data_IF_196253909537
#
_entry.id   IF_196253909537
#
_cell.length_a   1.000
_cell.length_b   1.000
_cell.length_c   1.000
_cell.angle_alpha   90.00
_cell.angle_beta   90.00
_cell.angle_gamma   90.00
#
_symmetry.space_group_name_H-M   'P 1'
#
loop_
_entity.id
_entity.type
_entity.pdbx_description
1 polymer ?
#
# COMPACT_ATOMS: atom_id res chain seq x y z
N UNK A 1 7.72 -5.25 3.53
CA UNK A 1 8.81 -4.26 3.04
C UNK A 1 10.52 -4.55 2.91
N UNK A 2 10.86 -4.74 3.91
CA UNK A 2 12.53 -4.69 4.34
C UNK A 2 13.08 -6.48 3.75
N UNK A 3 12.29 -7.07 4.35
CA UNK A 3 13.07 -8.33 3.85
C UNK A 3 12.49 -9.20 2.55
N UNK A 4 11.15 -8.99 2.33
CA UNK A 4 11.17 -8.92 0.76
C UNK A 4 11.76 -8.49 -0.13
N UNK A 5 12.69 -7.07 0.45
CA UNK A 5 13.79 -6.41 -0.94
C UNK A 5 14.76 -7.04 -0.89
N UNK A 6 15.26 -7.57 0.59
CA UNK A 6 16.87 -8.53 1.13
C UNK A 6 16.57 -9.79 0.00
N UNK A 7 14.67 -10.27 -0.25
CA UNK A 7 15.03 -11.71 -0.96
C UNK A 7 14.36 -11.51 -2.19
N UNK A 8 14.25 -10.54 -2.98
CA UNK A 8 13.70 -9.99 -4.35
C UNK A 8 14.78 -9.30 -4.93
N UNK A 9 16.09 -8.74 -4.22
CA UNK A 9 17.54 -8.47 -4.82
C UNK A 9 17.15 -6.56 -4.45
N UNK A 10 16.34 -6.60 -4.51
CA UNK A 10 15.90 -4.31 -4.19
C UNK A 10 16.49 -4.36 -3.14
N UNK A 11 16.93 -4.60 -2.13
CA UNK A 11 17.67 -4.70 -1.20
C UNK A 11 19.35 -4.96 -0.99
N UNK A 12 20.07 -4.40 -1.83
CA UNK A 12 21.89 -4.84 -1.99
C UNK A 12 22.07 -5.55 -0.57
N UNK A 13 22.91 -6.22 -0.93
CA UNK A 13 23.72 -6.83 0.90
C UNK A 13 24.39 -6.16 1.11
N UNK A 14 25.10 -4.83 0.21
CA UNK A 14 25.94 -3.97 0.99
C UNK A 14 24.93 -2.76 0.60
N UNK A 15 23.79 -2.78 1.32
CA UNK A 15 23.16 -1.75 1.51
C UNK A 15 21.91 -2.04 2.34
N UNK A 16 22.36 -3.17 3.36
CA UNK A 16 21.39 -3.85 4.39
C UNK A 16 20.64 -2.78 5.31
N UNK A 17 21.69 -2.28 5.88
CA UNK A 17 21.56 -0.89 6.97
C UNK A 17 20.58 0.04 6.76
N UNK A 18 21.34 0.26 5.43
CA UNK A 18 20.34 1.86 4.96
C UNK A 18 19.31 1.48 4.06
N UNK A 19 19.00 0.43 3.54
CA UNK A 19 17.56 -0.28 2.88
C UNK A 19 16.80 -0.22 4.43
N UNK A 20 16.75 -0.75 5.59
CA UNK A 20 16.46 -0.87 6.87
C UNK A 20 16.00 0.43 7.19
N UNK A 21 17.08 1.49 7.28
CA UNK A 21 16.61 2.82 8.28
C UNK A 21 15.97 3.57 7.02
N UNK A 22 16.38 3.55 5.52
CA UNK A 22 15.34 4.42 5.02
C UNK A 22 13.55 3.57 4.73
N UNK A 23 13.64 2.47 5.09
CA UNK A 23 11.84 1.68 5.58
C UNK A 23 11.63 2.91 6.56
N UNK A 24 12.19 2.92 7.50
CA UNK A 24 12.28 3.20 8.95
C UNK A 24 11.59 4.60 9.02
N UNK A 25 12.22 4.90 8.50
CA UNK A 25 12.11 7.03 8.02
C UNK A 25 10.63 7.18 7.07
N UNK A 26 11.11 6.41 6.01
CA UNK A 26 9.49 6.96 5.41
C UNK A 26 8.85 6.01 5.81
N UNK A 27 8.40 5.48 6.81
CA UNK A 27 7.26 4.48 7.24
C UNK A 27 6.67 5.01 8.60
N UNK A 28 7.68 5.35 9.04
CA UNK A 28 7.56 5.49 10.77
C UNK A 28 8.00 6.80 11.16
N UNK A 29 8.81 7.52 10.28
CA UNK A 29 9.37 8.88 10.89
C UNK A 29 10.28 9.01 12.10
N UNK A 30 11.24 7.88 12.10
CA UNK A 30 12.57 7.31 12.83
C UNK A 30 13.52 7.78 12.42
N UNK A 31 14.34 8.28 12.78
CA UNK A 31 15.77 8.10 12.69
C UNK A 31 16.89 8.26 13.93
N UNK A 32 17.50 7.56 13.58
CA UNK A 32 18.82 6.52 14.15
C UNK A 32 19.37 7.84 15.04
N UNK A 33 19.02 7.36 16.83
CA UNK A 33 19.68 8.77 18.02
C UNK A 33 20.96 9.03 17.95
N UNK A 34 21.85 8.39 17.29
CA UNK A 34 23.22 8.53 17.22
C UNK A 34 23.78 9.10 16.22
N UNK A 35 22.79 9.54 14.97
CA UNK A 35 23.56 9.79 13.46
C UNK A 35 23.43 8.57 12.60
N UNK A 36 24.04 8.77 11.53
CA UNK A 36 23.85 7.65 10.56
C UNK A 36 24.85 6.54 10.60
N UNK A 37 23.97 5.39 10.48
CA UNK A 37 24.55 4.14 10.98
C UNK A 37 24.95 3.46 9.68
N UNK A 38 26.26 3.23 9.29
CA UNK A 38 26.66 2.51 8.02
C UNK A 38 26.55 0.85 8.24
N UNK A 39 27.32 0.44 7.16
CA UNK A 39 27.23 -0.93 6.77
C UNK A 39 28.00 -1.72 7.61
N UNK A 40 28.47 -1.50 8.08
CA UNK A 40 29.26 -2.04 9.65
C UNK A 40 28.68 -2.71 10.22
N UNK A 41 27.37 -2.60 10.39
CA UNK A 41 26.42 -2.47 11.63
C UNK A 41 25.05 -3.62 10.71
N UNK A 42 24.12 -4.45 11.45
CA UNK A 42 23.32 -4.71 10.69
C UNK A 42 21.81 -4.98 11.76
N UNK A 43 21.44 -3.56 11.73
CA UNK A 43 20.16 -3.47 12.85
C UNK A 43 19.23 -4.14 12.85
N UNK A 44 18.57 -4.30 11.74
CA UNK A 44 17.48 -5.33 11.19
C UNK A 44 17.90 -6.55 12.44
N UNK A 45 18.97 -7.38 12.35
CA UNK A 45 19.43 -8.29 12.90
C UNK A 45 19.28 -8.55 14.43
N UNK A 46 19.08 -7.00 15.06
CA UNK A 46 18.64 -6.85 16.56
C UNK A 46 17.25 -7.10 16.36
N UNK A 47 16.32 -7.43 15.74
CA UNK A 47 14.98 -7.71 15.81
C UNK A 47 14.84 -9.12 15.66
N UNK A 48 14.42 -9.94 16.67
CA UNK A 48 14.08 -11.61 16.63
C UNK A 48 13.86 -12.31 15.55
N UNK A 49 12.83 -11.53 14.92
CA UNK A 49 11.96 -12.13 13.63
C UNK A 49 12.91 -12.47 12.62
N UNK A 50 14.08 -11.35 12.33
CA UNK A 50 14.98 -11.19 11.51
C UNK A 50 16.38 -12.51 11.51
N UNK A 51 16.98 -13.03 12.38
CA UNK A 51 17.98 -14.09 13.21
C UNK A 51 17.07 -15.16 13.35
N UNK A 52 15.82 -15.24 13.74
CA UNK A 52 15.06 -16.17 13.28
C UNK A 52 14.12 -16.59 12.47
N UNK A 53 13.96 -16.18 11.85
CA UNK A 53 13.72 -16.39 10.05
C UNK A 53 12.10 -16.62 10.36
N UNK A 54 11.46 -15.24 11.10
CA UNK A 54 9.45 -15.73 11.26
C UNK A 54 9.21 -14.63 10.70
N UNK A 55 8.56 -15.17 9.87
CA UNK A 55 7.81 -13.92 8.61
C UNK A 55 6.79 -12.70 9.05
N UNK A 56 7.19 -11.43 8.71
CA UNK A 56 6.51 -10.64 9.95
C UNK A 56 5.11 -10.02 9.25
N UNK A 57 4.71 -10.47 8.48
CA UNK A 57 3.35 -9.67 7.67
C UNK A 57 2.31 -10.45 8.41
N UNK A 58 2.47 -11.24 8.86
CA UNK A 58 1.11 -12.08 10.07
C UNK A 58 0.47 -10.70 10.59
N UNK A 59 1.49 -9.84 11.03
CA UNK A 59 1.49 -8.97 12.15
C UNK A 59 1.01 -7.76 11.65
N UNK A 60 1.15 -7.16 10.59
CA UNK A 60 0.31 -5.96 9.96
C UNK A 60 -0.61 -6.63 9.85
N UNK A 61 -1.55 -7.78 8.77
CA UNK A 61 -2.52 -8.36 9.03
C UNK A 61 -3.01 -9.08 10.11
N UNK A 62 -2.88 -9.22 11.29
CA UNK A 62 -3.16 -9.30 12.08
C UNK A 62 -3.32 -7.88 12.85
N UNK A 63 -3.06 -7.05 12.51
CA UNK A 63 -3.50 -5.28 13.32
C UNK A 63 -4.92 -5.27 12.48
N UNK A 64 -4.70 -5.48 11.29
CA UNK A 64 -6.14 -5.16 10.60
C UNK A 64 -7.38 -5.99 10.50
N UNK A 65 -7.55 -7.29 10.80
CA UNK A 65 -8.28 -8.32 11.19
C UNK A 65 -8.90 -8.44 12.44
N UNK A 66 -7.87 -8.23 13.34
CA UNK A 66 -8.60 -8.20 14.46
C UNK A 66 -9.40 -7.28 15.06
N UNK A 67 -9.28 -6.26 14.72
CA UNK A 67 -10.61 -5.23 14.40
C UNK A 67 -12.10 -5.61 13.79
N UNK A 68 -11.38 -6.02 12.78
CA UNK A 68 -12.91 -6.55 11.71
C UNK A 68 -13.30 -7.73 12.78
N UNK A 69 -13.05 -8.63 13.28
CA UNK A 69 -13.16 -9.70 14.10
C UNK A 69 -13.83 -8.87 15.46
N UNK A 70 -12.99 -8.06 16.07
CA UNK A 70 -13.60 -7.36 17.15
C UNK A 70 -15.20 -6.87 16.49
N UNK A 71 -15.31 -5.99 15.61
CA UNK A 71 -16.68 -5.63 14.94
C UNK A 71 -17.56 -6.64 14.93
N UNK A 72 -17.39 -7.59 14.39
CA UNK A 72 -18.35 -8.43 13.83
C UNK A 72 -18.77 -9.45 15.02
N UNK A 73 -17.63 -9.58 16.34
CA UNK A 73 -18.29 -10.57 17.60
C UNK A 73 -18.95 -9.57 18.24
N UNK A 74 -18.74 -7.90 18.64
CA UNK A 74 -19.69 -7.39 19.24
C UNK A 74 -21.05 -6.96 18.47
N UNK A 75 -21.15 -7.01 17.34
CA UNK A 75 -22.62 -7.01 16.30
C UNK A 75 -23.51 -8.22 17.21
N UNK A 76 -22.64 -9.56 16.79
CA UNK A 76 -23.28 -10.61 17.59
C UNK A 76 -23.59 -11.12 19.12
N UNK A 77 -22.65 -9.81 19.35
CA UNK A 77 -23.15 -9.77 20.65
C UNK A 77 -24.14 -8.69 21.58
N UNK A 78 -24.99 -7.87 20.36
CA UNK A 78 -25.55 -6.69 20.50
C UNK A 78 -25.19 -5.70 21.08
N UNK A 79 -23.96 -5.49 20.99
CA UNK A 79 -23.25 -4.36 20.91
C UNK A 79 -23.92 -2.84 20.41
N UNK A 80 -24.32 -2.34 21.37
CA UNK A 80 -24.93 -0.53 20.35
C UNK A 80 -23.62 0.56 22.02
N UNK A 81 -23.15 1.20 20.51
CA UNK A 81 -23.09 2.19 20.80
C UNK A 81 -21.32 2.03 20.36
N UNK A 82 -20.10 2.84 20.55
CA UNK A 82 -19.11 2.75 19.84
C UNK A 82 -17.63 1.90 20.03
N UNK A 83 -17.44 0.94 19.11
CA UNK A 83 -17.13 -0.31 18.96
C UNK A 83 -15.72 -0.38 20.25
N UNK A 84 -15.14 0.97 20.43
CA UNK A 84 -13.97 0.77 21.40
C UNK A 84 -14.66 0.25 22.80
N UNK A 85 -16.12 0.36 22.93
CA UNK A 85 -16.27 0.25 24.51
C UNK A 85 -17.07 -1.37 24.48
N UNK A 86 -17.14 -1.96 23.70
CA UNK A 86 -17.39 -3.36 23.51
C UNK A 86 -16.67 -4.16 24.33
N UNK A 87 -17.64 -5.34 25.44
CA UNK A 87 -16.36 -6.31 25.61
C UNK A 87 -17.67 -7.40 25.39
N UNK A 88 -17.05 -8.41 24.88
CA UNK A 88 -17.54 -9.96 24.63
C UNK A 88 -17.83 -10.98 25.47
N UNK A 89 -17.04 -10.64 26.95
CA UNK A 89 -17.08 -11.59 27.66
C UNK A 89 -18.84 -12.02 27.99
N UNK A 90 -18.39 -13.52 28.12
CA UNK A 90 -19.47 -14.25 28.19
C UNK A 90 -20.38 -14.64 27.40
N UNK A 91 -20.25 -13.83 25.82
CA UNK A 91 -21.08 -14.08 24.91
C UNK A 91 -21.52 -15.57 24.02
N UNK A 92 -22.12 -15.99 24.21
CA UNK A 92 -22.19 -17.47 23.33
C UNK A 92 -22.45 -17.49 22.06
N UNK A 93 -22.82 -16.44 21.30
CA UNK A 93 -22.79 -16.08 19.73
C UNK A 93 -21.79 -15.98 19.39
N UNK A 94 -20.57 -14.75 19.92
CA UNK A 94 -19.23 -14.26 19.46
C UNK A 94 -19.03 -15.66 19.96
N UNK A 95 -18.72 -16.33 20.29
CA UNK A 95 -18.30 -17.79 20.72
C UNK A 95 -18.26 -18.62 19.90
N UNK A 96 -19.46 -18.85 19.42
CA UNK A 96 -19.84 -19.63 18.51
C UNK A 96 -19.20 -19.13 17.00
N UNK A 97 -19.02 -17.78 16.76
CA UNK A 97 -18.17 -17.26 15.72
C UNK A 97 -16.78 -18.04 15.56
N UNK A 98 -16.58 -17.96 16.46
CA UNK A 98 -15.27 -17.73 16.78
C UNK A 98 -14.46 -19.14 16.53
N UNK A 99 -15.83 -20.16 17.34
CA UNK A 99 -15.16 -21.60 17.33
C UNK A 99 -15.80 -22.35 15.76
N UNK A 100 -16.60 -21.71 15.02
CA UNK A 100 -16.77 -22.03 13.52
C UNK A 100 -15.41 -21.88 12.37
N UNK A 101 -14.97 -20.65 12.75
CA UNK A 101 -13.82 -20.44 12.26
C UNK A 101 -12.56 -21.02 12.64
N UNK A 102 -12.22 -21.08 13.63
CA UNK A 102 -11.05 -22.27 14.41
C UNK A 102 -10.71 -23.38 14.17
N UNK A 103 -12.31 -23.88 14.15
CA UNK A 103 -11.83 -25.67 13.92
C UNK A 103 -11.68 -25.99 12.20
N UNK A 104 -11.97 -25.12 11.61
CA UNK A 104 -11.59 -25.21 9.90
C UNK A 104 -9.91 -25.70 9.84
N UNK A 105 -8.91 -24.54 11.26
CA UNK A 105 -7.83 -24.43 10.55
C UNK A 105 -7.12 -24.02 9.55
N UNK A 106 -6.19 -25.01 8.38
CA UNK A 106 -6.12 -24.72 7.31
C UNK A 106 -7.21 -25.53 6.04
N UNK A 107 -7.85 -25.89 6.53
CA UNK A 107 -8.88 -26.84 5.41
C UNK A 107 -9.80 -26.05 4.36
N UNK A 108 -9.49 -24.54 4.11
CA UNK A 108 -10.36 -24.01 3.72
C UNK A 108 -10.10 -22.74 3.60
N UNK A 109 -10.33 -22.30 2.33
CA UNK A 109 -9.76 -20.72 1.70
C UNK A 109 -9.71 -19.75 2.70
N UNK A 110 -8.96 -18.76 2.94
CA UNK A 110 -9.04 -17.81 4.14
C UNK A 110 -10.03 -16.69 4.16
N UNK A 111 -10.33 -15.98 2.73
CA UNK A 111 -11.65 -15.36 2.56
C UNK A 111 -13.16 -15.88 2.68
N UNK A 112 -12.81 -17.02 2.84
CA UNK A 112 -14.26 -17.88 2.95
C UNK A 112 -14.59 -18.00 4.90
N UNK A 113 -13.13 -18.25 5.50
CA UNK A 113 -13.55 -18.52 6.55
C UNK A 113 -13.06 -16.77 7.56
N UNK A 114 -12.50 -16.10 6.70
CA UNK A 114 -13.06 -14.32 7.39
C UNK A 114 -14.24 -13.97 6.78
N UNK A 115 -15.20 -14.52 5.69
CA UNK A 115 -16.52 -14.02 5.54
C UNK A 115 -17.30 -14.75 7.01
N UNK A 116 -17.03 -15.81 7.34
CA UNK A 116 -17.20 -16.05 8.74
C UNK A 116 -17.27 -15.67 9.63
N UNK A 117 -16.06 -15.52 10.49
CA UNK A 117 -15.31 -14.69 11.30
C UNK A 117 -15.51 -13.10 11.54
N UNK A 118 -15.73 -12.78 10.04
CA UNK A 118 -15.26 -11.09 9.91
C UNK A 118 -16.55 -10.44 9.36
N UNK A 119 -17.54 -11.49 8.47
CA UNK A 119 -18.38 -10.77 7.96
C UNK A 119 -18.31 -10.20 5.88
N UNK A 120 -17.18 -10.27 6.04
CA UNK A 120 -16.49 -10.08 4.51
C UNK A 120 -15.53 -11.30 3.69
N UNK A 121 -15.46 -11.36 2.50
CA UNK A 121 -13.91 -11.57 2.15
C UNK A 121 -13.18 -10.96 2.21
N UNK A 122 -13.02 -9.77 2.35
CA UNK A 122 -12.02 -8.72 2.05
C UNK A 122 -11.30 -8.37 3.52
N UNK A 123 -10.00 -8.25 3.53
CA UNK A 123 -9.57 -7.45 4.62
C UNK A 123 -9.81 -5.93 4.74
N UNK A 124 -10.54 -5.49 6.00
CA UNK A 124 -10.99 -4.07 6.20
C UNK A 124 -10.22 -3.09 6.69
N UNK A 125 -9.25 -2.04 6.87
CA UNK A 125 -9.26 -1.66 7.59
C UNK A 125 -9.61 -0.53 8.01
N UNK A 126 -11.89 -0.04 7.66
CA UNK A 126 -12.25 0.46 8.09
C UNK A 126 -12.72 0.41 9.73
N UNK A 127 -12.39 -1.06 10.44
CA UNK A 127 -13.12 -1.32 11.54
C UNK A 127 -11.95 -0.89 12.90
N UNK A 128 -10.53 -0.79 12.63
CA UNK A 128 -9.82 0.19 13.38
C UNK A 128 -9.79 1.26 12.98
N UNK A 129 -9.94 2.26 12.16
CA UNK A 129 -10.78 3.25 11.64
C UNK A 129 -11.56 3.97 12.68
N UNK A 130 -12.87 2.87 12.58
CA UNK A 130 -13.94 3.02 13.16
C UNK A 130 -13.32 2.67 14.88
N UNK A 131 -12.58 2.06 15.70
CA UNK A 131 -12.12 1.85 17.39
C UNK A 131 -11.50 3.11 17.21
N UNK A 132 -10.77 3.43 16.46
CA UNK A 132 -10.31 4.92 16.62
C UNK A 132 -10.51 6.09 16.77
N UNK A 133 -11.60 6.22 16.30
CA UNK A 133 -12.64 7.48 15.64
C UNK A 133 -12.34 8.56 16.61
N UNK A 134 -12.75 8.59 18.24
CA UNK A 134 -12.95 9.41 18.55
C UNK A 134 -11.40 10.29 18.86
N UNK A 135 -10.46 8.75 19.05
CA UNK A 135 -9.25 9.31 19.40
C UNK A 135 -8.47 10.30 18.14
N UNK A 136 -8.98 9.92 17.09
CA UNK A 136 -8.23 10.50 15.98
C UNK A 136 -8.96 12.02 15.75
N UNK A 137 -10.18 12.09 15.96
CA UNK A 137 -10.84 13.43 16.44
C UNK A 137 -10.34 14.47 17.22
N UNK A 138 -9.76 13.74 18.43
CA UNK A 138 -9.06 14.47 19.08
C UNK A 138 -7.54 14.80 19.09
N UNK A 139 -6.79 14.07 18.66
CA UNK A 139 -5.55 14.55 18.18
C UNK A 139 -5.91 15.16 16.90
N UNK A 140 -6.64 15.25 16.09
CA UNK A 140 -6.58 16.40 15.12
C UNK A 140 -6.95 17.97 15.20
N UNK A 141 -8.03 17.55 16.33
CA UNK A 141 -7.90 19.27 16.93
C UNK A 141 -6.89 19.75 17.42
N UNK A 142 -6.17 18.77 18.44
CA UNK A 142 -5.17 19.03 19.17
C UNK A 142 -4.06 19.49 18.15
N UNK A 143 -3.36 19.08 17.21
CA UNK A 143 -2.83 19.26 16.45
C UNK A 143 -3.44 20.28 15.80
N UNK A 144 -4.36 21.15 15.09
CA UNK A 144 -4.76 22.34 15.15
C UNK A 144 -4.65 23.21 15.88
N UNK A 145 -4.98 23.33 17.37
CA UNK A 145 -4.64 24.06 17.96
C UNK A 145 -3.31 24.43 18.61
N UNK A 146 -2.60 23.34 18.51
CA UNK A 146 -0.82 23.39 18.43
C UNK A 146 -0.19 24.01 17.36
N UNK A 147 -0.97 24.32 15.64
CA UNK A 147 -0.26 24.70 14.56
C UNK A 147 1.10 23.54 14.55
N UNK A 148 0.42 22.32 14.72
CA UNK A 148 1.33 20.78 14.86
C UNK A 148 1.06 20.11 13.42
N UNK A 149 2.54 20.67 12.42
CA UNK A 149 2.21 19.73 11.16
C UNK A 149 2.16 17.89 11.34
N UNK A 150 1.10 17.74 10.29
CA UNK A 150 1.26 16.12 10.25
C UNK A 150 2.67 15.91 9.37
N UNK A 151 3.27 14.79 9.65
CA UNK A 151 4.32 13.70 9.01
C UNK A 151 5.69 14.71 9.44
N UNK A 152 7.21 14.24 8.58
CA UNK A 152 8.19 14.60 9.38
C UNK A 152 8.70 15.21 7.96
N UNK A 153 10.04 16.10 7.88
CA UNK A 153 10.73 16.41 7.04
C UNK A 153 10.27 17.85 6.43
N UNK A 154 10.10 17.52 5.25
CA UNK A 154 9.60 18.29 4.32
C UNK A 154 8.43 18.31 3.92
N UNK A 155 7.87 17.07 4.23
CA UNK A 155 6.28 16.88 4.01
C UNK A 155 5.23 17.19 5.53
N UNK A 156 5.62 18.41 5.87
CA UNK A 156 4.94 19.19 6.61
C UNK A 156 3.31 19.60 6.39
N UNK A 157 2.36 19.10 6.37
CA UNK A 157 1.13 19.37 6.17
C UNK A 157 0.17 20.07 7.33
N UNK A 158 -0.60 20.65 6.73
CA UNK A 158 -1.41 21.98 7.99
C UNK A 158 -2.49 20.54 8.48
N UNK A 159 -3.07 20.64 9.88
CA UNK A 159 -4.00 20.02 9.97
C UNK A 159 -5.41 20.09 9.13
N UNK A 160 -6.17 19.30 9.13
CA UNK A 160 -7.06 19.72 8.39
C UNK A 160 -8.63 18.97 9.24
N UNK A 161 -9.30 19.63 8.76
CA UNK A 161 -10.75 19.39 9.59
C UNK A 161 -11.35 18.32 8.61
N UNK A 162 -12.11 17.37 9.33
CA UNK A 162 -12.93 16.47 8.59
C UNK A 162 -14.07 16.31 8.05
N UNK A 163 -14.15 17.29 7.93
CA UNK A 163 -16.12 18.04 7.59
C UNK A 163 -15.75 18.21 5.95
N UNK A 164 -14.33 18.52 5.23
CA UNK A 164 -14.20 19.34 3.88
C UNK A 164 -13.37 17.99 2.60
N UNK A 165 -14.12 16.81 2.90
CA UNK A 165 -13.79 16.14 1.67
C UNK A 165 -14.50 15.67 0.63
N UNK A 166 -15.17 17.34 0.32
CA UNK A 166 -15.92 16.84 -0.67
C UNK A 166 -15.83 18.79 -1.86
N UNK A 167 -15.46 18.82 -2.57
CA UNK A 167 -15.60 19.72 -3.51
C UNK A 167 -14.16 20.39 -3.86
N UNK A 168 -14.38 20.15 -5.35
CA UNK A 168 -13.04 20.84 -6.35
C UNK A 168 -13.75 21.48 -7.59
N UNK A 169 -13.55 22.22 -8.52
CA UNK A 169 -12.52 23.49 -8.50
C UNK A 169 -13.59 24.77 -8.74
N UNK A 170 -12.31 25.71 -8.82
CA UNK A 170 -12.06 26.83 -10.18
C UNK A 170 -11.55 27.60 -10.32
N UNK A 171 -10.39 27.67 -11.43
CA UNK A 171 -9.81 28.04 -12.07
C UNK A 171 -9.25 29.66 -12.75
N UNK A 172 -8.32 30.24 -12.65
CA UNK A 172 -7.80 31.25 -13.60
C UNK A 172 -6.67 30.65 -14.24
N UNK A 173 -7.08 31.38 -15.45
CA UNK A 173 -6.87 30.85 -17.21
C UNK A 173 -5.42 31.61 -17.60
N UNK A 174 -4.27 31.87 -17.03
CA UNK A 174 -3.12 32.02 -17.48
C UNK A 174 -2.29 31.30 -16.52
N UNK A 175 -2.15 30.44 -15.72
CA UNK A 175 -1.20 29.55 -15.33
C UNK A 175 -0.45 28.03 -15.66
N UNK A 176 0.52 27.96 -15.90
CA UNK A 176 1.18 26.65 -16.34
C UNK A 176 0.71 25.16 -15.97
N UNK A 177 0.10 25.55 -14.48
CA UNK A 177 -0.15 24.59 -13.36
C UNK A 177 -1.44 23.94 -13.43
N UNK A 178 -2.29 24.79 -14.37
CA UNK A 178 -3.50 24.77 -14.70
C UNK A 178 -4.26 23.29 -15.66
N UNK A 179 -3.05 23.77 -16.71
CA UNK A 179 -2.80 22.81 -17.79
C UNK A 179 -2.08 21.41 -17.57
N UNK A 180 -1.03 21.63 -16.63
CA UNK A 180 -0.42 20.49 -16.20
C UNK A 180 -1.02 20.08 -15.49
N UNK A 181 -2.03 19.70 -14.43
CA UNK A 181 -3.19 19.41 -13.62
C UNK A 181 -3.93 18.90 -14.86
N UNK A 182 -4.54 19.20 -15.15
CA UNK A 182 -5.55 18.09 -16.61
C UNK A 182 -4.97 16.91 -17.02
N UNK A 183 -3.37 17.27 -17.81
CA UNK A 183 -3.02 16.28 -18.17
C UNK A 183 -2.17 15.42 -17.27
N UNK A 184 -2.15 15.66 -15.82
CA UNK A 184 -2.10 14.47 -14.67
C UNK A 184 -2.98 14.05 -14.52
N UNK A 185 -4.28 14.68 -14.85
CA UNK A 185 -5.32 13.68 -14.59
C UNK A 185 -6.42 12.67 -15.54
N UNK A 186 -5.78 13.43 -16.71
CA UNK A 186 -5.46 12.40 -17.98
C UNK A 186 -4.77 11.19 -18.01
N UNK A 187 -3.37 11.44 -17.81
CA UNK A 187 -2.67 10.32 -18.02
C UNK A 187 -3.24 9.22 -16.69
N UNK A 188 -3.40 9.50 -15.40
CA UNK A 188 -3.76 9.02 -14.21
C UNK A 188 -5.35 8.19 -14.87
N UNK A 189 -6.14 9.05 -15.58
CA UNK A 189 -7.10 7.90 -16.01
C UNK A 189 -6.60 6.84 -16.89
N UNK A 190 -5.89 7.10 -17.82
CA UNK A 190 -5.77 6.38 -19.32
C UNK A 190 -4.75 5.16 -18.40
N UNK A 191 -3.57 5.28 -17.55
CA UNK A 191 -2.75 4.53 -17.31
C UNK A 191 -3.36 3.34 -16.29
N UNK A 192 -4.97 4.11 -15.33
CA UNK A 192 -5.41 3.00 -14.57
C UNK A 192 -6.66 2.08 -15.69
N UNK A 193 -6.54 2.25 -16.66
CA UNK A 193 -7.18 1.60 -17.19
C UNK A 193 -6.38 0.34 -17.77
N UNK A 194 -5.35 1.19 -18.47
CA UNK A 194 -4.09 -0.15 -19.04
C UNK A 194 -3.52 -0.71 -17.65
N UNK A 195 -3.46 -0.42 -16.50
CA UNK A 195 -2.90 -1.58 -15.51
C UNK A 195 -4.19 -1.99 -15.01
N UNK A 196 -5.32 -1.66 -14.96
CA UNK A 196 -6.33 -2.29 -14.32
C UNK A 196 -6.75 -3.44 -15.21
N UNK A 197 -6.14 -3.45 -16.61
CA UNK A 197 -6.43 -4.51 -17.41
C UNK A 197 -5.69 -5.67 -17.24
N UNK A 198 -4.08 -4.96 -17.47
CA UNK A 198 -2.85 -5.74 -17.47
C UNK A 198 -2.78 -6.79 -16.17
N UNK A 199 -3.76 -6.00 -14.80
CA UNK A 199 -3.96 -7.11 -13.58
C UNK A 199 -4.82 -7.64 -13.48
N UNK A 200 -5.79 -7.63 -14.25
CA UNK A 200 -6.87 -8.75 -14.41
C UNK A 200 -6.09 -9.88 -15.28
N UNK A 201 -5.50 -9.52 -16.53
CA UNK A 201 -4.77 -10.55 -17.65
C UNK A 201 -3.69 -11.44 -16.31
N UNK A 202 -3.08 -10.61 -15.22
CA UNK A 202 -2.33 -11.45 -14.29
C UNK A 202 -3.20 -12.36 -13.79
N UNK A 203 -3.78 -11.81 -12.95
CA UNK A 203 -4.98 -12.59 -12.29
C UNK A 203 -5.60 -14.00 -12.62
N UNK A 204 -5.41 -13.81 -14.16
CA UNK A 204 -5.88 -15.00 -15.04
C UNK A 204 -4.80 -16.04 -15.09
N UNK A 205 -3.76 -15.50 -15.42
CA UNK A 205 -2.35 -16.17 -15.06
C UNK A 205 -2.40 -16.75 -13.66
N UNK A 206 -2.14 -16.25 -12.67
CA UNK A 206 -2.09 -16.59 -11.41
C UNK A 206 -3.05 -17.84 -10.93
N UNK A 207 -4.30 -17.64 -11.55
CA UNK A 207 -5.29 -18.25 -11.14
C UNK A 207 -5.27 -20.11 -12.56
N UNK A 208 -4.67 -19.72 -13.50
CA UNK A 208 -4.50 -20.96 -14.12
C UNK A 208 -2.91 -20.75 -15.18
N UNK A 209 -2.20 -21.13 -14.51
CA UNK A 209 -0.69 -20.77 -14.74
C UNK A 209 -0.20 -21.87 -15.50
N UNK A 210 -0.13 -21.52 -16.91
CA UNK A 210 0.51 -21.90 -18.31
C UNK A 210 1.29 -20.54 -18.97
N UNK A 211 1.81 -21.45 -19.80
CA UNK A 211 2.48 -20.36 -20.99
C UNK A 211 2.12 -19.40 -21.86
N UNK A 212 1.06 -19.53 -22.52
CA UNK A 212 0.12 -18.56 -22.84
C UNK A 212 -0.64 -17.51 -22.45
N UNK A 213 -1.08 -17.75 -21.23
CA UNK A 213 -1.79 -16.94 -19.65
C UNK A 213 -0.52 -16.01 -19.55
N UNK A 214 0.67 -16.45 -19.32
CA UNK A 214 1.85 -15.67 -19.06
C UNK A 214 2.52 -14.97 -19.77
N UNK A 215 2.24 -15.40 -20.98
CA UNK A 215 2.88 -14.44 -22.55
C UNK A 215 1.52 -13.04 -23.06
N UNK A 216 0.32 -13.64 -22.87
CA UNK A 216 -0.84 -12.65 -23.05
C UNK A 216 -0.58 -11.64 -21.26
N UNK A 217 -0.09 -12.23 -20.34
CA UNK A 217 0.14 -10.70 -19.30
C UNK A 217 1.37 -9.96 -19.44
N UNK A 218 2.33 -10.97 -20.18
CA UNK A 218 3.82 -9.75 -20.29
C UNK A 218 3.19 -9.15 -21.57
N UNK A 219 2.55 -9.35 -22.98
CA UNK A 219 2.44 -8.40 -23.41
C UNK A 219 1.32 -7.39 -22.95
N UNK A 220 0.29 -7.24 -22.29
CA UNK A 220 -0.79 -6.43 -21.46
C UNK A 220 0.51 -5.17 -20.26
N UNK A 221 1.52 -5.97 -19.88
CA UNK A 221 2.46 -5.06 -19.49
C UNK A 221 3.26 -4.48 -20.30
N UNK A 222 3.60 -4.79 -20.88
CA UNK A 222 4.56 -3.67 -21.97
C UNK A 222 3.92 -2.90 -22.63
N UNK A 223 2.06 -3.12 -22.93
CA UNK A 223 1.47 -1.89 -23.12
C UNK A 223 1.28 -0.94 -22.29
N UNK A 224 1.62 -1.65 -20.76
CA UNK A 224 1.35 -0.42 -19.74
C UNK A 224 2.44 0.28 -19.39
N UNK A 225 3.66 -0.26 -20.00
CA UNK A 225 5.54 0.28 -19.96
C UNK A 225 5.00 0.78 -20.77
N UNK A 226 5.04 1.16 -22.28
CA UNK A 226 5.06 1.89 -23.42
C UNK A 226 4.46 3.00 -23.29
N UNK A 227 3.07 2.90 -22.13
CA UNK A 227 2.02 4.46 -22.06
C UNK A 227 2.73 4.76 -21.36
N UNK A 228 2.79 4.05 -20.30
CA UNK A 228 3.74 4.92 -19.08
C UNK A 228 5.07 5.81 -19.56
N UNK A 229 6.13 5.52 -20.67
CA UNK A 229 6.81 6.13 -20.76
C UNK A 229 6.35 7.21 -21.41
N UNK A 230 5.63 7.01 -22.72
CA UNK A 230 4.81 7.87 -23.29
C UNK A 230 4.43 8.90 -22.94
N UNK A 231 3.67 9.00 -21.75
CA UNK A 231 2.89 10.03 -20.83
C UNK A 231 4.53 10.59 -20.08
N UNK A 232 5.23 9.88 -19.65
CA UNK A 232 6.51 10.67 -18.97
C UNK A 232 7.45 11.67 -20.17
N UNK A 233 7.51 11.39 -21.33
CA UNK A 233 8.14 12.09 -22.30
C UNK A 233 7.33 13.06 -22.45
N UNK A 234 5.99 12.99 -23.19
CA UNK A 234 5.33 13.68 -23.43
C UNK A 234 4.38 15.34 -22.69
N UNK A 235 4.08 14.44 -21.14
CA UNK A 235 3.59 15.04 -20.07
C UNK A 235 4.35 15.58 -19.51
N UNK A 236 5.33 14.65 -18.48
CA UNK A 236 5.89 15.28 -17.27
C UNK A 236 7.42 15.48 -17.56
N UNK A 237 7.77 15.43 -18.63
CA UNK A 237 9.17 16.42 -19.20
C UNK A 237 9.24 17.58 -19.90
N UNK A 238 7.91 18.08 -20.54
CA UNK A 238 7.65 18.97 -21.29
C UNK A 238 7.20 20.13 -20.37
N UNK A 239 6.75 19.61 -19.21
CA UNK A 239 6.41 21.07 -17.55
C UNK A 239 7.26 21.15 -16.76
N UNK A 240 7.78 22.35 -16.74
CA UNK A 240 8.97 22.67 -15.92
C UNK A 240 8.18 23.02 -14.40
N UNK A 241 7.90 21.65 -14.20
CA UNK A 241 6.73 21.50 -12.57
C UNK A 241 7.61 21.95 -11.45
N UNK A 242 8.98 22.43 -11.71
CA UNK A 242 9.31 22.52 -10.26
C UNK A 242 9.07 24.06 -9.95
N UNK A 243 8.92 25.04 -10.75
CA UNK A 243 8.57 26.13 -10.71
C UNK A 243 6.79 26.31 -10.41
N UNK A 244 6.03 24.91 -10.04
CA UNK A 244 4.52 25.05 -9.71
C UNK A 244 4.62 25.32 -8.44
N UNK A 245 3.51 26.87 -8.31
CA UNK A 245 2.94 26.94 -7.13
C UNK A 245 2.40 25.80 -6.12
N UNK A 246 1.70 25.15 -6.89
CA UNK A 246 0.62 23.85 -6.45
C UNK A 246 1.82 22.97 -6.18
N UNK A 247 2.36 22.89 -5.00
CA UNK A 247 2.88 21.79 -4.32
C UNK A 247 2.53 20.46 -4.25
N UNK A 248 1.05 20.14 -4.66
CA UNK A 248 0.72 19.01 -4.72
C UNK A 248 0.60 18.64 -6.29
N UNK A 249 0.50 19.36 -6.89
CA UNK A 249 0.70 18.73 -8.48
C UNK A 249 2.10 18.94 -8.42
N UNK A 250 3.21 19.80 -8.16
CA UNK A 250 4.61 19.66 -8.20
C UNK A 250 4.80 18.13 -8.34
N UNK A 251 4.54 17.44 -6.77
CA UNK A 251 4.83 16.33 -6.47
C UNK A 251 4.66 15.06 -6.92
N UNK A 252 3.20 15.17 -7.73
CA UNK A 252 3.06 14.38 -8.46
C UNK A 252 3.40 14.70 -9.92
N UNK A 253 4.24 15.43 -10.64
CA UNK A 253 4.87 15.61 -11.56
C UNK A 253 6.54 15.16 -11.27
N UNK A 254 6.80 14.94 -10.06
CA UNK A 254 8.35 14.96 -9.02
C UNK A 254 8.07 13.19 -9.21
N UNK A 255 7.15 12.57 -8.51
CA UNK A 255 7.04 10.89 -8.71
C UNK A 255 6.47 10.47 -10.25
N UNK A 256 6.56 11.10 -11.00
CA UNK A 256 6.18 10.80 -11.97
C UNK A 256 7.22 10.82 -13.03
N UNK A 257 8.02 11.69 -12.44
CA UNK A 257 9.88 11.66 -13.19
C UNK A 257 10.41 10.66 -13.18
N UNK A 258 10.20 9.60 -12.39
CA UNK A 258 11.14 8.76 -12.61
C UNK A 258 10.32 7.23 -13.14
N UNK A 259 10.66 7.08 -14.71
CA UNK A 259 9.82 6.31 -15.64
C UNK A 259 9.88 4.81 -14.89
N UNK A 260 11.11 4.32 -14.12
CA UNK A 260 10.66 3.39 -13.33
C UNK A 260 10.86 2.50 -14.34
N UNK A 261 10.62 1.12 -14.44
CA UNK A 261 10.36 -0.21 -15.45
C UNK A 261 10.10 0.55 -16.87
N UNK A 262 9.53 1.53 -17.00
CA UNK A 262 9.58 1.98 -18.53
C UNK A 262 10.26 2.79 -19.09
N UNK A 263 11.52 2.78 -18.58
CA UNK A 263 12.43 3.13 -18.93
C UNK A 263 13.08 2.06 -19.29
N UNK A 264 13.37 0.35 -19.75
CA UNK A 264 13.84 -0.30 -19.94
C UNK A 264 13.81 -0.78 -21.23
N UNK A 265 14.05 -1.22 -22.35
CA UNK A 265 13.50 -1.46 -23.57
C UNK A 265 12.68 -2.50 -23.57
N UNK A 266 12.01 -2.97 -24.46
CA UNK A 266 10.81 -3.96 -24.33
C UNK A 266 11.65 -5.53 -24.49
N UNK A 267 12.56 -6.01 -24.72
CA UNK A 267 13.07 -7.10 -24.22
C UNK A 267 13.63 -7.00 -23.38
N UNK A 268 13.97 -6.56 -22.11
CA UNK A 268 14.79 -6.37 -21.38
C UNK A 268 13.60 -6.13 -20.15
N UNK A 269 12.42 -5.87 -20.49
CA UNK A 269 10.93 -5.76 -19.22
C UNK A 269 10.03 -6.84 -19.93
N UNK A 270 10.36 -7.33 -21.04
CA UNK A 270 9.67 -9.36 -21.14
C UNK A 270 10.85 -9.87 -20.53
N UNK A 271 11.59 -9.78 -20.56
CA UNK A 271 12.87 -10.66 -19.71
C UNK A 271 12.24 -11.15 -18.24
N UNK A 272 12.75 -9.46 -17.86
CA UNK A 272 12.55 -9.52 -16.25
C UNK A 272 10.67 -9.69 -15.71
N UNK A 273 10.08 -9.64 -16.58
CA UNK A 273 8.31 -10.37 -16.31
C UNK A 273 8.04 -11.76 -15.87
N UNK A 274 9.19 -12.45 -17.11
CA UNK A 274 9.31 -14.17 -17.79
C UNK A 274 9.98 -14.68 -16.52
N UNK A 275 10.77 -13.86 -15.48
CA UNK A 275 12.25 -14.00 -14.89
C UNK A 275 10.68 -14.52 -13.64
N UNK A 276 10.08 -13.34 -13.04
CA UNK A 276 9.52 -13.11 -12.25
C UNK A 276 7.67 -14.29 -11.64
N UNK A 277 7.46 -14.34 -12.99
CA UNK A 277 6.50 -15.15 -13.64
C UNK A 277 7.24 -16.91 -13.21
N UNK A 278 7.73 -17.18 -13.56
CA UNK A 278 8.36 -18.25 -13.24
C UNK A 278 9.14 -18.94 -12.30
N UNK A 279 9.12 -17.66 -11.00
CA UNK A 279 9.83 -17.64 -9.87
C UNK A 279 8.53 -18.16 -9.00
N UNK A 280 7.09 -17.79 -9.81
CA UNK A 280 5.90 -17.86 -9.03
C UNK A 280 5.62 -19.05 -9.44
N UNK A 281 5.29 -19.71 -10.58
CA UNK A 281 4.77 -20.81 -11.31
C UNK A 281 5.89 -22.40 -10.20
N UNK A 282 6.80 -21.64 -9.68
CA UNK A 282 7.36 -22.86 -8.94
C UNK A 282 6.42 -23.20 -7.72
N UNK A 283 5.95 -22.35 -6.90
CA UNK A 283 4.96 -22.65 -5.51
C UNK A 283 3.46 -22.69 -5.52
N UNK A 284 3.48 -22.85 -7.04
CA UNK A 284 1.95 -23.49 -7.11
C UNK A 284 1.37 -24.55 -8.07
N UNK A 285 2.43 -25.31 -8.27
CA UNK A 285 2.59 -26.55 -9.22
C UNK A 285 2.75 -27.59 -7.54
N UNK A 286 1.39 -28.28 -7.21
CA UNK A 286 0.97 -29.51 -6.67
C UNK A 286 -0.23 -29.93 -6.86
#
# INVERSE_FOLDING_TARGET
MYRWGVFDGSIPIDELNAGWWNLRESLQGVTPPAGQRGEEFFDPGAKYHVPANVPYIRYFVSFIVQFQFHARLCEAAGHTGPLHTCDIYNNTDAGGILRSALEKGFSEPWPKVLSELGGSQNMESQHIINYFEPLLTYLDQELLDADQCIGWGDECFAPVSLADRSVIPKQDPRDNETAAGLAMSEMNTDMTNLVQNATLVDWTYYNDVTTANADASNEAWLLVKNASGKWHKDVIESYNYQEFKDSYLRRQFELQKNLGTAALTDEDFIELNKIIKDMTAIYTNR
#
